data_IF_308427074236
#
_entry.id   IF_308427074236
#
_cell.length_a   1.000
_cell.length_b   1.000
_cell.length_c   1.000
_cell.angle_alpha   90.00
_cell.angle_beta   90.00
_cell.angle_gamma   90.00
#
_symmetry.space_group_name_H-M   'P 1'
#
loop_
_entity.id
_entity.type
_entity.pdbx_description
1 polymer ?
#
# COMPACT_ATOMS: atom_id res chain seq x y z
N UNK A 1 -13.34 -3.94 -8.44
CA UNK A 1 -12.15 -3.97 -7.79
C UNK A 1 -11.92 -2.30 -7.12
N UNK A 2 -11.84 -2.76 -5.63
CA UNK A 2 -11.36 -1.21 -4.53
C UNK A 2 -9.94 -1.22 -4.33
N UNK A 3 -9.91 0.06 -4.35
CA UNK A 3 -8.06 0.58 -3.73
C UNK A 3 -8.58 0.72 -2.43
N UNK A 4 -7.52 -0.04 -1.63
CA UNK A 4 -7.14 0.45 0.00
C UNK A 4 -5.92 0.50 0.05
N UNK A 5 -5.84 2.15 1.23
CA UNK A 5 -4.89 2.96 1.25
C UNK A 5 -4.45 2.36 2.83
N UNK A 6 -2.62 2.06 3.01
CA UNK A 6 -3.25 1.90 4.33
C UNK A 6 -1.57 3.03 4.75
N UNK A 7 -1.63 3.83 5.83
CA UNK A 7 -0.88 4.52 6.21
C UNK A 7 -0.62 4.85 7.69
N UNK A 8 0.21 3.91 8.41
CA UNK A 8 0.09 3.93 10.07
C UNK A 8 1.88 4.29 10.21
N UNK A 9 1.66 3.73 11.86
CA UNK A 9 3.32 4.39 12.41
C UNK A 9 4.09 2.81 12.30
N UNK A 10 3.62 1.87 11.69
CA UNK A 10 5.16 1.33 11.72
C UNK A 10 4.01 -0.42 11.27
N UNK A 11 4.47 -1.51 10.68
CA UNK A 11 4.13 -2.89 9.95
C UNK A 11 3.78 -3.48 11.21
N UNK A 12 3.42 -3.38 12.80
CA UNK A 12 3.03 -3.53 13.81
C UNK A 12 1.54 -3.38 13.66
N UNK A 13 1.49 -2.14 13.52
CA UNK A 13 -0.01 -1.38 13.52
C UNK A 13 -0.60 -1.74 12.02
N UNK A 14 0.03 -2.06 11.07
CA UNK A 14 -0.25 -2.46 10.23
C UNK A 14 -0.61 -3.88 10.10
N UNK A 15 -0.44 -4.87 10.56
CA UNK A 15 -0.52 -5.87 10.20
C UNK A 15 -1.63 -6.33 11.67
N UNK A 16 -1.62 -5.77 12.87
CA UNK A 16 -2.88 -5.63 13.56
C UNK A 16 -3.99 -5.58 12.93
N UNK A 17 -4.12 -4.80 12.18
CA UNK A 17 -5.55 -3.81 11.59
C UNK A 17 -5.29 -4.48 10.57
N UNK A 18 -5.01 -5.09 9.58
CA UNK A 18 -5.21 -5.93 8.33
C UNK A 18 -5.67 -7.40 8.43
N UNK A 19 -4.86 -8.32 9.25
CA UNK A 19 -4.90 -9.22 9.65
C UNK A 19 -6.49 -10.00 10.15
N UNK A 20 -7.19 -9.41 10.73
CA UNK A 20 -8.56 -9.32 11.39
C UNK A 20 -9.47 -8.98 10.16
N UNK A 21 -8.81 -8.23 8.81
CA UNK A 21 -9.66 -7.85 7.70
C UNK A 21 -9.68 -8.69 6.88
N UNK A 22 -8.90 -9.54 6.25
CA UNK A 22 -8.19 -9.87 5.14
C UNK A 22 -9.12 -10.80 4.53
N UNK A 23 -10.54 -11.32 4.96
CA UNK A 23 -11.56 -12.05 4.29
C UNK A 23 -12.60 -10.98 3.55
N UNK A 24 -12.42 -9.96 4.62
CA UNK A 24 -12.97 -8.94 3.42
C UNK A 24 -12.27 -7.48 2.43
N UNK A 25 -11.35 -8.04 2.80
CA UNK A 25 -10.49 -6.93 1.77
C UNK A 25 -10.00 -8.22 0.85
N UNK A 26 -10.86 -9.44 0.45
CA UNK A 26 -10.33 -10.58 -0.55
C UNK A 26 -10.76 -9.36 -2.27
N UNK A 27 -9.79 -9.50 -3.72
CA UNK A 27 -9.98 -9.02 -4.54
C UNK A 27 -9.94 -7.64 -4.82
N UNK A 28 -9.29 -6.88 -3.70
CA UNK A 28 -8.70 -5.53 -3.69
C UNK A 28 -7.59 -5.37 -4.04
N UNK A 29 -7.30 -4.16 -3.91
CA UNK A 29 -5.48 -4.00 -4.69
C UNK A 29 -5.32 -3.31 -2.95
N UNK A 30 -4.39 -3.78 -2.14
CA UNK A 30 -4.18 -3.00 -1.28
C UNK A 30 -3.03 -2.34 -1.28
N UNK A 31 -2.30 -0.96 -1.00
CA UNK A 31 -1.52 0.01 -0.84
C UNK A 31 -1.40 0.33 0.09
N UNK A 32 0.08 0.21 0.78
CA UNK A 32 1.19 0.36 2.16
C UNK A 32 1.85 0.84 2.14
N UNK A 33 1.27 2.21 2.12
CA UNK A 33 2.41 3.62 2.59
C UNK A 33 2.95 3.34 4.26
N UNK A 34 2.89 2.57 4.95
CA UNK A 34 3.44 2.83 6.03
C UNK A 34 5.18 2.28 6.07
N UNK A 35 5.87 3.35 6.65
CA UNK A 35 7.54 3.28 6.45
C UNK A 35 7.76 2.03 6.83
N UNK A 36 9.10 1.20 6.34
CA UNK A 36 9.66 -0.11 7.20
C UNK A 36 10.98 -0.31 6.01
N UNK A 37 10.86 -1.58 6.45
CA UNK A 37 12.27 -2.01 5.99
C UNK A 37 11.50 -2.96 4.16
N UNK A 38 12.61 -3.38 3.76
CA UNK A 38 12.03 -3.91 2.58
C UNK A 38 11.80 -5.40 2.67
N UNK A 39 12.17 -6.02 3.87
CA UNK A 39 11.91 -7.26 4.01
C UNK A 39 10.47 -7.50 4.92
N UNK A 40 9.86 -6.59 5.41
CA UNK A 40 8.74 -6.60 6.39
C UNK A 40 8.02 -6.17 5.04
N UNK A 41 8.14 -5.33 4.22
CA UNK A 41 7.07 -4.88 2.78
C UNK A 41 7.26 -6.07 2.09
N UNK A 42 8.31 -7.10 2.00
CA UNK A 42 7.91 -8.67 0.88
C UNK A 42 7.06 -9.53 1.98
N UNK A 43 7.07 -9.64 3.58
CA UNK A 43 6.71 -10.43 3.94
C UNK A 43 4.67 -10.01 4.18
N UNK A 44 4.64 -8.67 3.94
CA UNK A 44 3.01 -8.06 3.74
C UNK A 44 2.75 -8.40 2.07
N UNK A 45 3.84 -8.68 1.15
CA UNK A 45 3.23 -9.14 -0.11
C UNK A 45 2.56 -10.07 0.28
N UNK A 46 3.78 -10.93 0.24
CA UNK A 46 3.44 -12.65 0.54
C UNK A 46 1.98 -13.12 1.29
N UNK A 47 1.84 -12.17 2.08
CA UNK A 47 0.76 -12.13 3.17
C UNK A 47 -0.65 -11.66 2.44
N UNK A 48 -0.41 -10.59 1.58
CA UNK A 48 -1.61 -10.52 0.42
C UNK A 48 -1.31 -10.84 -0.68
N UNK A 49 -0.92 -11.81 -0.79
CA UNK A 49 -1.09 -12.48 -2.39
C UNK A 49 -1.75 -14.02 -1.64
N UNK A 50 -1.74 -14.85 -0.51
CA UNK A 50 -2.29 -15.70 -0.07
C UNK A 50 -3.89 -15.25 0.61
N UNK A 51 -4.09 -13.81 0.69
CA UNK A 51 -5.52 -13.76 1.02
C UNK A 51 -6.36 -13.11 -0.63
N UNK A 52 -5.49 -13.49 -1.80
CA UNK A 52 -6.29 -12.77 -2.98
C UNK A 52 -6.43 -11.42 -3.11
N UNK A 53 -5.19 -10.92 -2.04
CA UNK A 53 -5.23 -8.90 -2.61
C UNK A 53 -3.98 -8.98 -3.79
N UNK A 54 -4.64 -8.28 -4.51
CA UNK A 54 -3.31 -7.37 -4.97
C UNK A 54 -2.71 -6.23 -4.04
N UNK A 55 -1.34 -6.23 -4.33
CA UNK A 55 -0.44 -5.33 -3.64
C UNK A 55 0.96 -4.75 -3.82
N UNK A 56 0.62 -3.59 -3.35
CA UNK A 56 1.68 -2.48 -3.59
C UNK A 56 2.20 -1.76 -2.46
N UNK A 57 3.49 -1.93 -2.51
CA UNK A 57 4.38 -1.05 -1.32
C UNK A 57 4.47 0.36 -1.76
N UNK A 58 4.48 1.36 -1.33
CA UNK A 58 4.82 2.67 -1.58
C UNK A 58 5.87 3.63 -0.45
N UNK A 59 6.59 4.15 -0.64
CA UNK A 59 6.98 5.39 0.66
C UNK A 59 6.48 7.30 -0.30
N UNK A 60 6.17 7.60 1.08
CA UNK A 60 5.54 9.06 0.80
C UNK A 60 6.81 9.62 0.70
N UNK A 61 7.77 10.32 0.23
CA UNK A 61 9.20 10.92 0.25
C UNK A 61 9.01 12.72 0.31
N UNK A 62 7.96 12.65 0.97
CA UNK A 62 7.79 14.59 1.49
C UNK A 62 6.58 14.72 2.46
N UNK A 63 7.22 15.90 3.35
CA UNK A 63 6.45 15.95 4.37
C UNK A 63 4.67 16.37 3.78
N UNK A 64 3.42 16.44 4.85
CA UNK A 64 2.33 15.84 5.24
C UNK A 64 2.08 16.77 3.92
N UNK A 65 2.43 18.38 4.12
CA UNK A 65 1.73 19.56 3.91
C UNK A 65 1.76 19.60 2.71
N UNK A 66 3.04 19.35 2.11
CA UNK A 66 3.45 18.68 0.22
C UNK A 66 2.21 18.03 -0.26
N UNK A 67 1.74 16.85 0.46
CA UNK A 67 0.87 15.68 -0.14
C UNK A 67 -0.57 16.70 -0.86
N UNK A 68 -0.72 16.40 -2.45
CA UNK A 68 -1.52 16.84 -2.84
C UNK A 68 -0.86 18.20 -3.76
N UNK A 69 -0.18 18.71 -3.64
CA UNK A 69 0.74 19.78 -4.73
C UNK A 69 1.80 19.53 -5.99
N UNK A 70 2.12 19.96 -7.05
CA UNK A 70 2.60 19.02 -7.83
C UNK A 70 4.26 18.75 -7.67
N UNK A 71 4.78 19.27 -6.49
CA UNK A 71 6.06 19.08 -5.73
C UNK A 71 5.83 17.30 -4.64
N UNK A 72 4.97 16.83 -4.89
CA UNK A 72 4.62 15.85 -4.12
C UNK A 72 5.51 14.43 -5.10
N UNK A 73 5.98 13.61 -4.46
CA UNK A 73 6.55 12.13 -4.30
C UNK A 73 6.24 11.48 -3.65
N UNK A 74 5.47 10.36 -4.62
CA UNK A 74 5.66 8.79 -3.97
C UNK A 74 6.24 7.82 -4.42
N UNK A 75 6.66 6.87 -4.10
CA UNK A 75 7.22 5.82 -4.83
C UNK A 75 6.45 4.17 -4.50
N UNK A 76 6.28 3.56 -5.55
CA UNK A 76 5.21 2.42 -5.92
C UNK A 76 6.12 1.66 -6.14
N UNK A 77 5.98 0.15 -5.88
CA UNK A 77 6.77 -0.90 -6.12
C UNK A 77 5.58 -2.31 -5.98
N UNK A 78 5.22 -3.76 -6.88
CA UNK A 78 4.64 -4.32 -6.75
C UNK A 78 4.11 -4.75 -7.72
N UNK A 79 2.77 -4.84 -7.52
CA UNK A 79 2.18 -5.59 -8.65
C UNK A 79 1.61 -4.41 -9.88
N UNK A 80 2.94 -4.42 -10.70
CA UNK A 80 2.15 -3.39 -12.22
C UNK A 80 0.76 -2.89 -13.05
N UNK A 81 0.12 -4.52 -12.92
CA UNK A 81 -0.95 -4.58 -12.64
C UNK A 81 -2.30 -3.20 -12.26
N UNK A 82 -2.38 -3.75 -10.99
CA UNK A 82 -2.81 -3.23 -10.18
C UNK A 82 -2.41 -1.24 -9.84
N UNK A 83 -0.95 -1.13 -10.39
CA UNK A 83 -0.62 0.19 -10.15
C UNK A 83 -1.70 0.62 -11.60
N UNK A 84 -1.08 0.11 -12.25
CA UNK A 84 -2.17 0.48 -13.67
C UNK A 84 -3.42 0.97 -13.76
N UNK A 85 -4.46 -0.11 -12.99
CA UNK A 85 -5.29 0.19 -12.92
C UNK A 85 -6.19 1.10 -11.92
N UNK A 86 -4.77 2.31 -11.26
CA UNK A 86 -5.75 3.00 -10.09
C UNK A 86 -3.95 4.25 -10.46
N UNK A 87 -3.69 4.46 -11.45
CA UNK A 87 -2.57 5.14 -11.61
C UNK A 87 -3.01 6.67 -11.43
N UNK A 88 -4.34 6.93 -12.10
CA UNK A 88 -5.44 8.19 -11.95
C UNK A 88 -5.69 9.05 -10.33
N UNK A 89 -5.70 7.88 -9.34
CA UNK A 89 -6.14 8.31 -8.24
C UNK A 89 -4.55 8.03 -7.48
N UNK A 90 -3.69 7.53 -7.48
CA UNK A 90 -2.27 7.25 -7.01
C UNK A 90 -0.90 8.09 -7.41
N UNK A 91 -0.79 8.77 -8.68
CA UNK A 91 -0.42 9.56 -8.89
C UNK A 91 -0.42 10.94 -8.02
N UNK A 92 1.14 10.96 -7.88
CA UNK A 92 1.67 12.51 -6.79
C UNK A 92 1.16 13.56 -7.82
#
# INVERSE_FOLDING_TARGET
>A
SGLVVVCLVDHDASDAVLEPLAGALEGRVLVNLTSDTPARSRQTAAWAAKHSLAYLDGAIMVPVDVVGSADALVFHSGDRAAYAAHEDTLKA
#
